data_IF_127491820666
#
_entry.id   IF_127491820666
#
_cell.length_a   1.000
_cell.length_b   1.000
_cell.length_c   1.000
_cell.angle_alpha   90.00
_cell.angle_beta   90.00
_cell.angle_gamma   90.00
#
_symmetry.space_group_name_H-M   'P 1'
#
loop_
_entity.id
_entity.type
_entity.pdbx_description
1 polymer ?
#
# COMPACT_ATOMS: atom_id res chain seq x y z
N UNK A 1 -11.19 8.76 -4.67
CA UNK A 1 -10.64 8.33 -2.94
C UNK A 1 -11.37 8.67 -2.13
N UNK A 2 -12.38 9.93 -2.13
CA UNK A 2 -13.57 10.09 -1.23
C UNK A 2 -14.14 9.17 -0.79
N UNK A 3 -14.49 7.98 -1.13
CA UNK A 3 -15.81 6.88 -1.03
C UNK A 3 -14.20 6.22 -0.06
N UNK A 4 -13.05 6.07 0.00
CA UNK A 4 -12.43 5.21 0.64
C UNK A 4 -11.99 6.14 1.95
N UNK A 5 -11.79 7.29 2.07
CA UNK A 5 -11.95 7.97 3.68
C UNK A 5 -12.71 7.69 4.81
N UNK A 6 -13.97 7.52 4.73
CA UNK A 6 -14.71 7.17 5.84
C UNK A 6 -14.29 5.87 6.24
N UNK A 7 -14.06 4.80 5.78
CA UNK A 7 -13.56 3.64 5.80
C UNK A 7 -11.77 3.76 6.44
N UNK A 8 -10.90 4.37 5.74
CA UNK A 8 -9.81 4.60 6.50
C UNK A 8 -9.37 5.32 7.65
N UNK A 9 -10.81 6.18 8.06
CA UNK A 9 -10.44 7.58 9.14
C UNK A 9 -11.36 6.70 9.98
N UNK A 10 -12.23 5.31 9.93
CA UNK A 10 -13.01 4.24 10.95
C UNK A 10 -14.00 4.86 10.92
N UNK A 11 -14.67 6.01 10.50
CA UNK A 11 -15.88 6.64 9.84
C UNK A 11 -17.05 5.51 9.86
N UNK A 12 -16.31 4.46 9.19
CA UNK A 12 -17.27 3.09 8.07
C UNK A 12 -16.96 2.15 8.40
N UNK A 13 -17.50 0.96 9.14
CA UNK A 13 -17.17 -0.34 9.53
C UNK A 13 -16.56 -0.98 8.10
N UNK A 14 -17.11 -0.76 7.01
CA UNK A 14 -17.02 -1.46 5.71
C UNK A 14 -16.50 -0.81 4.22
N UNK A 15 -15.84 -0.62 3.66
CA UNK A 15 -15.58 0.21 2.67
C UNK A 15 -16.69 -0.50 1.71
N UNK A 16 -16.99 0.75 0.42
CA UNK A 16 -17.90 0.37 -0.42
C UNK A 16 -16.78 -0.36 -1.68
N UNK A 17 -17.98 -0.68 -2.57
CA UNK A 17 -17.60 -1.20 -4.33
C UNK A 17 -16.52 -0.65 -4.57
N UNK A 18 -16.99 0.67 -4.78
CA UNK A 18 -16.20 1.61 -5.30
C UNK A 18 -15.14 1.75 -4.97
N UNK A 19 -14.63 2.05 -3.71
CA UNK A 19 -13.46 2.23 -3.09
C UNK A 19 -12.72 0.70 -3.07
N UNK A 20 -12.92 -0.30 -3.43
CA UNK A 20 -12.57 -1.78 -3.30
C UNK A 20 -11.40 -1.57 -4.68
N UNK A 21 -12.59 -1.07 -5.93
CA UNK A 21 -11.93 -1.30 -7.43
C UNK A 21 -10.97 -0.29 -7.30
N UNK A 22 -11.38 0.95 -7.44
CA UNK A 22 -10.35 1.90 -7.01
C UNK A 22 -8.81 1.58 -6.22
N UNK A 23 -8.70 1.18 -4.83
CA UNK A 23 -7.60 0.50 -4.13
C UNK A 23 -7.12 -0.81 -4.83
N UNK A 24 -7.86 -1.45 -5.76
CA UNK A 24 -7.34 -2.59 -6.73
C UNK A 24 -6.40 -2.24 -7.42
N UNK A 25 -6.81 -1.04 -7.82
CA UNK A 25 -6.27 -0.50 -9.45
C UNK A 25 -4.83 0.61 -9.17
N UNK A 26 -5.48 1.23 -7.98
CA UNK A 26 -3.76 1.71 -6.67
C UNK A 26 -2.79 1.22 -6.92
N UNK A 27 -3.06 -0.40 -6.43
CA UNK A 27 -2.12 -1.04 -5.88
C UNK A 27 -1.46 -1.91 -6.70
N UNK A 28 -2.28 -2.41 -8.03
CA UNK A 28 -1.57 -3.09 -9.56
C UNK A 28 -0.83 -2.21 -9.92
N UNK A 29 -1.27 -0.59 -10.30
CA UNK A 29 -0.60 0.48 -10.95
C UNK A 29 0.40 1.48 -10.25
N UNK A 30 0.28 1.19 -9.10
CA UNK A 30 1.19 1.76 -8.21
C UNK A 30 1.16 1.59 -7.08
N UNK A 31 1.83 0.63 -6.43
CA UNK A 31 1.53 0.10 -5.01
C UNK A 31 2.46 0.92 -4.44
N UNK A 32 3.28 2.00 -4.34
CA UNK A 32 4.07 3.16 -3.91
C UNK A 32 3.61 4.33 -3.49
N UNK A 33 2.24 4.57 -4.50
CA UNK A 33 1.33 5.66 -3.88
C UNK A 33 0.40 5.43 -2.65
N UNK A 34 0.38 3.97 -2.53
CA UNK A 34 -0.47 3.45 -1.56
C UNK A 34 0.54 3.91 -0.02
N UNK A 35 1.59 3.39 -0.37
CA UNK A 35 2.59 3.19 1.00
C UNK A 35 3.10 5.22 1.34
N UNK A 36 2.95 5.67 0.31
CA UNK A 36 3.26 7.11 0.48
C UNK A 36 1.63 7.74 1.95
N UNK A 37 0.71 7.47 1.18
CA UNK A 37 -0.73 7.47 1.48
C UNK A 37 -0.36 7.19 2.94
N UNK A 38 -0.20 5.85 3.03
CA UNK A 38 -0.27 4.90 4.43
C UNK A 38 0.54 5.61 5.66
N UNK A 39 1.95 6.01 4.80
CA UNK A 39 2.86 6.86 5.54
C UNK A 39 2.91 7.85 6.31
N UNK A 40 2.40 8.66 6.07
CA UNK A 40 1.66 10.13 6.56
C UNK A 40 1.06 11.08 5.20
N UNK A 41 0.98 10.52 3.86
CA UNK A 41 0.94 11.50 2.58
C UNK A 41 -0.77 11.98 3.02
N UNK A 42 -1.70 10.82 3.11
CA UNK A 42 -2.81 11.57 3.68
C UNK A 42 -3.15 12.56 4.43
N UNK A 43 -2.04 12.58 5.67
CA UNK A 43 -2.41 13.92 6.42
C UNK A 43 -2.04 15.21 6.09
N UNK A 44 -1.17 15.13 4.75
CA UNK A 44 -0.70 16.29 3.90
C UNK A 44 -2.02 16.92 3.01
N UNK A 45 -2.91 15.75 2.94
CA UNK A 45 -4.24 16.19 2.33
C UNK A 45 -5.05 16.55 3.14
N UNK A 46 -4.98 16.45 4.92
CA UNK A 46 -6.46 16.95 5.32
C UNK A 46 -7.02 15.56 6.07
N UNK A 47 -6.06 14.71 5.46
CA UNK A 47 -7.07 13.01 6.30
C UNK A 47 -6.27 12.32 6.90
N UNK A 48 -6.64 12.23 8.21
CA UNK A 48 -6.33 11.02 9.00
C UNK A 48 -6.57 9.69 8.48
N UNK A 49 -5.80 9.26 8.26
CA UNK A 49 -5.78 7.89 8.16
C UNK A 49 -5.56 7.06 9.53
N UNK A 50 -6.66 6.17 10.39
CA UNK A 50 -6.22 4.77 11.16
C UNK A 50 -5.22 4.21 10.61
N UNK A 51 -4.11 3.80 10.64
CA UNK A 51 -3.10 3.20 10.14
C UNK A 51 -3.89 1.44 10.85
N UNK A 52 -4.41 1.40 11.50
CA UNK A 52 -4.96 -0.20 11.95
C UNK A 52 -5.99 -0.39 11.31
N UNK A 53 -6.98 0.38 10.73
CA UNK A 53 -8.54 0.26 9.79
C UNK A 53 -7.89 0.33 8.31
N UNK A 54 -6.68 1.23 8.21
CA UNK A 54 -6.40 0.55 6.50
C UNK A 54 -5.34 -0.58 6.23
N UNK A 55 -4.99 -1.04 7.34
CA UNK A 55 -4.35 -2.41 7.01
C UNK A 55 -5.09 -3.98 7.20
N UNK A 56 -6.14 -3.73 7.78
CA UNK A 56 -7.42 -4.49 7.22
C UNK A 56 -8.27 -3.83 6.19
N UNK A 57 -8.18 -2.81 5.42
CA UNK A 57 -9.06 -2.67 4.27
C UNK A 57 -8.77 -3.50 2.87
N UNK A 58 -7.11 -4.32 2.65
CA UNK A 58 -6.99 -4.73 1.82
C UNK A 58 -7.84 -6.41 2.01
N UNK A 59 -8.10 -6.57 3.31
CA UNK A 59 -8.47 -7.99 3.55
C UNK A 59 -10.23 -7.46 3.53
N UNK A 60 -10.73 -6.43 3.95
CA UNK A 60 -12.03 -5.93 3.55
C UNK A 60 -12.66 -6.01 2.46
N UNK A 61 -11.61 -5.85 1.36
CA UNK A 61 -11.86 -5.96 0.27
C UNK A 61 -11.58 -6.66 -0.45
N UNK A 62 -11.03 -7.70 -0.38
CA UNK A 62 -10.45 -8.86 -1.00
C UNK A 62 -9.34 -8.86 -1.78
N UNK A 63 -8.37 -7.66 -2.04
CA UNK A 63 -7.32 -7.15 -2.91
C UNK A 63 -6.29 -7.84 -2.22
N UNK A 64 -5.65 -8.54 -3.22
CA UNK A 64 -3.97 -8.76 -2.36
C UNK A 64 -3.11 -7.79 -2.67
N UNK A 65 -3.05 -6.73 -1.47
CA UNK A 65 -1.87 -6.22 -1.48
C UNK A 65 -0.28 -6.51 -0.71
N UNK A 66 0.48 -6.37 -1.17
CA UNK A 66 2.17 -6.76 -0.57
C UNK A 66 2.08 -6.12 0.52
N UNK A 67 2.53 -7.07 2.00
CA UNK A 67 2.68 -6.13 2.92
C UNK A 67 3.02 -4.94 2.76
N UNK A 68 2.31 -3.73 3.72
CA UNK A 68 3.27 -2.31 4.51
C UNK A 68 4.56 -2.52 4.50
N UNK A 69 5.28 -3.52 5.19
CA UNK A 69 6.40 -3.60 5.44
C UNK A 69 7.54 -3.53 4.47
N UNK A 70 7.38 -3.96 3.13
CA UNK A 70 7.39 -3.01 1.85
C UNK A 70 7.09 -2.19 0.78
N UNK A 71 6.20 -1.32 2.08
CA UNK A 71 6.61 0.12 1.69
C UNK A 71 7.33 0.80 2.05
N UNK A 72 8.04 0.52 2.83
CA UNK A 72 9.27 0.98 4.02
C UNK A 72 10.70 0.73 3.45
N UNK A 73 10.94 -0.69 2.99
CA UNK A 73 11.94 -1.44 2.34
C UNK A 73 11.76 -1.04 0.47
N UNK A 74 12.48 -0.27 0.05
CA UNK A 74 12.90 -0.45 -1.14
C UNK A 74 12.95 -1.63 -1.39
N UNK A 75 12.97 -2.04 -3.33
CA UNK A 75 12.96 -3.17 -3.97
C UNK A 75 13.87 -3.90 -3.23
N UNK A 76 13.72 -4.98 -2.41
CA UNK A 76 14.43 -6.34 -1.93
C UNK A 76 13.73 -7.26 -3.11
N UNK A 77 13.58 -7.61 -4.49
CA UNK A 77 14.65 -8.27 -5.38
C UNK A 77 15.96 -8.70 -5.09
N UNK A 78 15.86 -9.33 -4.06
CA UNK A 78 17.10 -10.07 -3.78
C UNK A 78 17.19 -11.29 -4.65
N UNK A 79 17.45 -11.48 -6.43
CA UNK A 79 18.26 -12.76 -6.41
C UNK A 79 19.45 -12.70 -5.81
N UNK A 80 19.17 -13.20 -4.55
CA UNK A 80 20.31 -14.13 -3.87
C UNK A 80 20.92 -15.06 -5.40
N UNK A 81 21.95 -14.38 -5.61
CA UNK A 81 22.86 -15.00 -6.72
C UNK A 81 23.58 -13.97 -7.19
N UNK A 82 24.96 -14.34 -6.13
CA UNK A 82 26.51 -14.10 -6.66
C UNK A 82 26.62 -14.56 -7.86
N UNK A 83 27.73 -14.09 -8.74
CA UNK A 83 29.19 -14.57 -8.20
C UNK A 83 30.28 -13.77 -7.96
N UNK A 84 31.00 -14.47 -7.27
CA UNK A 84 32.45 -14.02 -7.02
C UNK A 84 33.59 -13.79 -8.38
N UNK A 85 34.56 -12.92 -7.87
CA UNK A 85 35.10 -12.67 -9.04
C UNK A 85 35.78 -12.89 -10.10
N UNK A 86 36.40 -11.87 -11.01
CA UNK A 86 37.44 -12.70 -11.83
C UNK A 86 37.35 -11.65 -13.41
N UNK A 87 38.17 -11.21 -14.00
CA UNK A 87 40.07 -11.32 -14.01
C UNK A 87 40.07 -10.18 -15.25
N UNK A 88 41.54 -9.91 -14.79
CA UNK A 88 42.18 -9.08 -15.77
C UNK A 88 41.73 -8.95 -17.43
N UNK A 89 41.81 -8.04 -18.11
CA UNK A 89 42.74 -7.64 -19.10
C UNK A 89 42.83 -5.97 -18.85
#
# INVERSE_FOLDING_TARGET
MAPCVSYVTGSSAAPSSSCCSQLANVVRSNPRCLCEVLDGGAASLGVSINKTIALQMPAACNVKTPPVSRCSGGGGDAPASAPAPGDAA
#
